data_IF_575029163748
#
_entry.id   IF_575029163748
#
_cell.length_a   1.000
_cell.length_b   1.000
_cell.length_c   1.000
_cell.angle_alpha   90.00
_cell.angle_beta   90.00
_cell.angle_gamma   90.00
#
_symmetry.space_group_name_H-M   'P 1'
#
loop_
_entity.id
_entity.type
_entity.pdbx_description
1 polymer ?
#
# COMPACT_ATOMS: atom_id res chain seq x y z
N UNK A 1 -37.48 2.06 -25.66
CA UNK A 1 -36.57 2.72 -24.66
C UNK A 1 -34.92 3.09 -24.96
N UNK A 2 -34.36 4.07 -24.93
CA UNK A 2 -33.38 4.02 -25.28
C UNK A 2 -32.13 3.24 -24.01
N UNK A 3 -31.57 2.34 -24.49
CA UNK A 3 -30.63 1.67 -23.75
C UNK A 3 -29.85 2.34 -23.55
N UNK A 4 -29.62 3.69 -22.09
CA UNK A 4 -28.57 4.50 -21.79
C UNK A 4 -27.39 3.59 -21.10
N UNK A 5 -26.42 3.91 -21.55
CA UNK A 5 -25.08 3.10 -21.38
C UNK A 5 -25.15 3.42 -19.61
N UNK A 6 -25.47 2.51 -18.68
CA UNK A 6 -24.75 2.80 -17.34
C UNK A 6 -23.19 2.52 -17.55
N UNK A 7 -22.42 3.90 -17.21
CA UNK A 7 -20.88 3.95 -16.36
C UNK A 7 -20.79 3.64 -15.06
N UNK A 8 -20.31 3.58 -14.80
CA UNK A 8 -20.02 3.44 -13.05
C UNK A 8 -19.52 4.61 -12.77
N UNK A 9 -19.97 5.60 -11.75
CA UNK A 9 -19.46 6.48 -11.06
C UNK A 9 -18.10 6.56 -10.55
N UNK A 10 -17.49 7.37 -11.04
CA UNK A 10 -15.75 6.97 -11.04
C UNK A 10 -15.13 7.44 -9.00
N UNK A 11 -16.41 7.55 -8.23
CA UNK A 11 -15.69 6.93 -6.86
C UNK A 11 -16.39 6.15 -6.60
N UNK A 12 -17.46 5.21 -7.38
CA UNK A 12 -17.51 3.70 -6.99
C UNK A 12 -16.54 2.84 -7.07
N UNK A 13 -15.58 3.22 -8.60
CA UNK A 13 -14.00 2.25 -9.12
C UNK A 13 -13.79 2.77 -7.90
N UNK A 14 -12.92 3.53 -7.63
CA UNK A 14 -12.21 4.31 -6.75
C UNK A 14 -12.32 3.14 -5.58
N UNK A 15 -13.58 3.31 -4.84
CA UNK A 15 -13.84 2.99 -3.63
C UNK A 15 -13.27 1.28 -3.46
N UNK A 16 -14.16 0.43 -4.06
CA UNK A 16 -14.09 -1.15 -4.59
C UNK A 16 -12.47 -1.10 -4.51
N UNK A 17 -11.90 -0.51 -5.41
CA UNK A 17 -10.23 -0.79 -5.60
C UNK A 17 -10.02 -0.74 -4.46
N UNK A 18 -9.99 0.20 -3.45
CA UNK A 18 -9.14 0.31 -2.14
C UNK A 18 -10.10 -0.88 -1.39
N UNK A 19 -11.23 -0.93 -1.28
CA UNK A 19 -11.59 -2.18 -0.75
C UNK A 19 -11.30 -3.43 -1.02
N UNK A 20 -10.93 -4.15 -2.06
CA UNK A 20 -10.27 -5.11 -2.77
C UNK A 20 -8.80 -5.45 -2.63
N UNK A 21 -8.05 -4.32 -3.04
CA UNK A 21 -6.55 -3.85 -2.12
C UNK A 21 -6.13 -4.34 -0.96
N UNK A 22 -7.35 -3.56 0.06
CA UNK A 22 -7.30 -3.99 1.55
C UNK A 22 -7.61 -5.45 2.00
N UNK A 23 -8.11 -5.80 1.29
CA UNK A 23 -9.17 -7.29 1.89
C UNK A 23 -7.46 -8.61 1.22
N UNK A 24 -7.02 -7.99 -0.49
CA UNK A 24 -6.12 -8.98 -0.25
C UNK A 24 -4.89 -8.78 0.45
N UNK A 25 -4.35 -7.69 1.18
CA UNK A 25 -3.45 -7.56 2.00
C UNK A 25 -3.59 -7.84 3.09
N UNK A 26 -5.13 -8.00 3.45
CA UNK A 26 -5.17 -8.42 5.24
C UNK A 26 -4.71 -9.71 4.74
N UNK A 27 -5.50 -10.85 3.83
CA UNK A 27 -5.52 -12.33 3.14
C UNK A 27 -3.91 -12.41 3.39
N UNK A 28 -3.21 -11.88 2.45
CA UNK A 28 -1.73 -12.47 2.57
C UNK A 28 -1.17 -12.02 3.93
N UNK A 29 -1.33 -10.88 4.81
CA UNK A 29 -0.94 -10.77 5.75
C UNK A 29 -1.32 -12.00 6.83
N UNK A 30 -2.00 -12.35 6.75
CA UNK A 30 -2.15 -13.65 7.28
C UNK A 30 -1.51 -15.23 6.78
N UNK A 31 -1.64 -15.06 5.76
CA UNK A 31 -1.34 -16.11 5.02
C UNK A 31 0.44 -16.40 5.04
N UNK A 32 1.03 -14.86 5.38
CA UNK A 32 2.05 -15.33 5.67
C UNK A 32 2.71 -15.79 7.20
N UNK A 33 1.67 -14.88 7.88
CA UNK A 33 1.63 -15.29 9.54
C UNK A 33 1.55 -16.12 9.74
N UNK A 34 0.47 -16.90 8.80
CA UNK A 34 0.40 -18.79 9.19
C UNK A 34 1.66 -19.15 8.86
N UNK A 35 2.30 -19.09 7.64
CA UNK A 35 3.22 -19.97 7.12
C UNK A 35 4.73 -19.53 8.35
N UNK A 36 4.65 -18.59 9.04
CA UNK A 36 5.67 -18.49 9.67
C UNK A 36 5.46 -18.84 10.76
N UNK A 37 4.35 -19.34 11.01
CA UNK A 37 4.42 -20.01 12.04
C UNK A 37 4.37 -21.45 12.68
N UNK A 38 4.54 -21.64 11.11
CA UNK A 38 4.94 -23.14 10.74
C UNK A 38 5.99 -23.37 10.91
N UNK A 39 7.30 -22.09 10.59
CA UNK A 39 8.35 -22.54 11.09
C UNK A 39 8.62 -22.33 12.00
N UNK A 40 8.32 -21.16 13.15
CA UNK A 40 8.63 -21.19 14.47
C UNK A 40 8.27 -22.77 15.30
N UNK A 41 7.46 -23.41 14.99
CA UNK A 41 6.31 -24.53 15.38
C UNK A 41 7.07 -25.32 14.91
N UNK A 42 7.94 -26.02 13.56
CA UNK A 42 9.13 -26.94 13.62
C UNK A 42 10.46 -26.48 14.44
N UNK A 43 10.67 -25.41 14.32
CA UNK A 43 12.01 -24.80 15.26
C UNK A 43 11.70 -24.99 16.48
N UNK A 44 10.62 -25.42 17.03
CA UNK A 44 10.31 -25.83 18.63
C UNK A 44 10.16 -27.07 18.62
N UNK A 45 9.77 -28.25 17.56
CA UNK A 45 9.81 -29.10 18.11
C UNK A 45 11.36 -30.17 18.08
N UNK A 46 11.70 -30.16 19.31
CA UNK A 46 12.94 -30.27 20.29
C UNK A 46 12.86 -31.63 20.65
N UNK A 47 13.79 -32.75 20.21
CA UNK A 47 13.93 -34.12 21.20
C UNK A 47 14.27 -34.09 22.36
N UNK A 48 14.00 -34.36 23.04
CA UNK A 48 13.89 -34.27 24.65
C UNK A 48 15.54 -35.15 25.26
N UNK A 49 15.50 -35.77 24.48
CA UNK A 49 16.63 -36.73 24.92
C UNK A 49 18.24 -36.71 24.59
N UNK A 50 18.15 -35.33 24.02
CA UNK A 50 19.66 -35.00 23.87
C UNK A 50 20.59 -34.64 24.66
N UNK A 51 22.17 -35.05 25.05
CA UNK A 51 22.64 -34.36 25.86
C UNK A 51 22.90 -33.22 25.74
N UNK A 52 22.57 -32.48 26.99
CA UNK A 52 22.45 -30.47 27.31
C UNK A 52 23.36 -29.65 26.46
N UNK A 53 24.47 -29.82 26.42
CA UNK A 53 25.62 -29.66 25.44
C UNK A 53 25.37 -29.44 24.01
N UNK A 54 25.05 -30.70 23.54
CA UNK A 54 24.33 -30.55 22.31
C UNK A 54 23.17 -30.30 21.75
N UNK A 55 21.93 -30.23 22.49
CA UNK A 55 20.99 -29.54 22.44
C UNK A 55 21.03 -28.18 22.86
N UNK A 56 21.68 -27.44 23.61
CA UNK A 56 22.44 -25.89 22.86
C UNK A 56 22.88 -25.66 22.12
N UNK A 57 23.66 -26.28 21.59
CA UNK A 57 24.26 -26.08 19.89
C UNK A 57 23.81 -26.08 19.15
N UNK A 58 22.46 -26.90 18.69
CA UNK A 58 21.77 -27.47 17.84
C UNK A 58 20.75 -26.45 18.66
N UNK A 59 20.53 -25.43 19.08
CA UNK A 59 19.33 -24.76 19.32
C UNK A 59 19.87 -22.87 18.67
N UNK A 60 21.25 -23.14 18.89
CA UNK A 60 21.85 -21.70 18.60
C UNK A 60 21.87 -21.90 17.01
N UNK A 61 22.65 -22.44 16.62
CA UNK A 61 22.85 -23.22 15.01
C UNK A 61 21.07 -22.78 14.25
N UNK A 62 20.49 -23.69 14.83
CA UNK A 62 18.80 -23.06 13.98
C UNK A 62 18.63 -21.82 14.20
N UNK A 63 18.69 -20.46 15.50
CA UNK A 63 18.75 -19.74 15.80
C UNK A 63 19.27 -18.78 14.68
N UNK A 64 20.37 -18.71 14.66
CA UNK A 64 21.14 -17.84 13.33
C UNK A 64 20.57 -18.72 12.62
N UNK A 65 20.66 -19.76 11.92
CA UNK A 65 19.44 -19.79 10.57
C UNK A 65 18.64 -18.63 10.62
N UNK A 66 17.66 -18.76 11.83
CA UNK A 66 16.34 -17.84 11.44
C UNK A 66 16.47 -16.42 11.21
N UNK A 67 17.65 -15.93 12.07
CA UNK A 67 17.86 -14.61 11.69
C UNK A 67 18.60 -14.56 10.40
N UNK A 68 19.61 -15.42 10.04
CA UNK A 68 20.16 -15.15 8.54
C UNK A 68 18.90 -15.79 7.12
N UNK A 69 17.65 -15.98 7.88
CA UNK A 69 17.07 -15.70 6.92
C UNK A 69 16.02 -14.74 6.86
N UNK A 70 16.32 -13.57 7.79
CA UNK A 70 15.58 -12.86 8.20
C UNK A 70 13.81 -12.93 8.72
N UNK A 71 13.83 -14.53 9.33
CA UNK A 71 12.27 -14.72 9.97
C UNK A 71 12.02 -13.31 10.33
N UNK A 72 12.49 -13.04 11.84
CA UNK A 72 12.27 -11.94 12.68
C UNK A 72 11.38 -10.72 12.08
N UNK A 73 12.73 -10.49 11.09
CA UNK A 73 12.11 -9.36 10.29
C UNK A 73 10.25 -9.54 9.29
N UNK A 74 10.11 -10.74 8.73
CA UNK A 74 9.06 -10.83 7.92
C UNK A 74 7.63 -10.78 8.82
N UNK A 75 7.71 -11.68 10.21
CA UNK A 75 6.84 -11.01 11.90
C UNK A 75 6.63 -9.84 12.31
N UNK A 76 7.86 -8.67 11.92
CA UNK A 76 8.14 -7.57 12.17
C UNK A 76 7.11 -6.65 11.20
N UNK A 77 6.73 -7.04 10.06
CA UNK A 77 6.63 -6.71 8.72
C UNK A 77 4.78 -6.76 8.50
N UNK A 78 4.71 -7.81 9.38
CA UNK A 78 3.11 -7.99 9.34
C UNK A 78 2.32 -7.39 10.01
N UNK A 79 2.14 -6.62 11.44
CA UNK A 79 1.49 -5.70 11.71
C UNK A 79 1.77 -4.36 10.54
N UNK A 80 2.36 -4.28 9.93
CA UNK A 80 2.82 -2.93 9.25
C UNK A 80 1.80 -3.29 7.66
N UNK A 81 2.02 -4.29 7.47
CA UNK A 81 1.08 -5.08 5.84
C UNK A 81 -0.88 -4.72 6.07
N UNK A 82 -0.94 -4.98 7.82
CA UNK A 82 -2.29 -4.99 8.34
C UNK A 82 -2.26 -3.80 8.47
N UNK A 83 -1.85 -2.98 8.58
CA UNK A 83 -2.15 -1.77 9.13
C UNK A 83 -2.34 -0.57 7.74
N UNK A 84 -1.45 -1.07 6.91
CA UNK A 84 -1.56 -0.82 5.53
C UNK A 84 -3.30 -0.76 5.12
N UNK A 85 -3.76 -2.58 4.99
CA UNK A 85 -4.69 -2.69 4.62
C UNK A 85 -5.99 -2.08 5.23
N UNK A 86 -5.76 -1.81 6.60
CA UNK A 86 -7.09 -1.01 7.45
C UNK A 86 -6.92 0.45 7.01
N UNK A 87 -5.66 1.31 6.79
CA UNK A 87 -5.94 2.41 5.79
C UNK A 87 -6.62 2.42 4.83
N UNK A 88 -6.06 1.33 4.04
CA UNK A 88 -6.59 1.60 2.53
C UNK A 88 -8.34 1.43 2.80
N UNK A 89 -8.55 0.50 3.65
CA UNK A 89 -10.19 0.25 3.86
C UNK A 89 -10.84 1.42 4.24
N UNK A 90 -10.46 2.59 5.47
CA UNK A 90 -11.03 3.32 5.92
C UNK A 90 -11.11 4.65 5.27
N UNK A 91 -9.81 4.95 4.04
CA UNK A 91 -9.64 6.12 3.10
C UNK A 91 -11.21 5.41 2.11
N UNK A 92 -11.29 3.71 1.78
CA UNK A 92 -12.63 3.52 0.46
C UNK A 92 -13.50 3.93 1.86
N UNK A 93 -13.84 3.84 2.93
CA UNK A 93 -14.68 3.95 3.92
C UNK A 93 -15.62 5.43 3.66
N UNK A 94 -14.41 6.12 3.92
CA UNK A 94 -14.48 7.77 4.28
C UNK A 94 -14.91 8.43 2.47
N UNK A 95 -14.74 8.20 1.74
CA UNK A 95 -14.75 8.57 0.28
C UNK A 95 -16.24 7.78 -0.05
N UNK A 96 -16.53 6.65 0.40
CA UNK A 96 -18.05 6.03 -0.40
C UNK A 96 -18.97 6.96 0.90
N UNK A 97 -18.53 7.04 2.43
CA UNK A 97 -19.67 8.02 3.46
C UNK A 97 -19.83 9.51 2.51
N UNK A 98 -18.61 10.10 2.17
CA UNK A 98 -18.79 11.18 1.60
C UNK A 98 -19.40 11.44 0.65
N UNK A 99 -19.87 10.74 -0.48
CA UNK A 99 -21.08 10.37 -1.31
C UNK A 99 -22.10 10.18 -1.12
N UNK A 100 -22.43 9.14 -0.24
CA UNK A 100 -23.85 8.86 0.40
C UNK A 100 -24.02 9.87 1.47
N UNK A 101 -23.79 10.43 2.33
CA UNK A 101 -24.20 11.39 3.50
C UNK A 101 -23.30 12.27 4.23
N UNK A 102 -23.06 13.31 3.83
CA UNK A 102 -21.77 14.11 3.88
C UNK A 102 -22.06 14.52 5.82
N UNK A 103 -22.84 13.94 7.23
CA UNK A 103 -23.85 14.03 8.34
C UNK A 103 -23.17 12.72 9.03
N UNK A 104 -23.43 11.40 8.00
CA UNK A 104 -22.29 10.45 8.37
C UNK A 104 -21.65 10.27 8.39
N UNK A 105 -20.41 10.85 7.07
CA UNK A 105 -19.51 11.11 7.50
C UNK A 105 -18.28 11.94 8.22
N UNK A 106 -19.13 12.54 8.81
CA UNK A 106 -18.21 13.44 9.56
C UNK A 106 -17.32 12.54 10.82
N UNK A 107 -18.44 11.43 11.44
CA UNK A 107 -17.56 11.19 12.60
C UNK A 107 -16.70 10.03 12.60
N UNK A 108 -17.59 9.67 11.09
CA UNK A 108 -16.72 8.68 10.16
C UNK A 108 -14.52 9.23 10.11
N UNK A 109 -15.04 10.26 9.38
CA UNK A 109 -13.67 11.29 9.18
C UNK A 109 -12.74 11.45 10.67
N UNK A 110 -13.40 11.71 11.79
CA UNK A 110 -12.90 12.00 12.99
C UNK A 110 -12.65 10.69 13.42
N UNK A 111 -13.07 9.88 13.79
CA UNK A 111 -12.13 8.36 14.47
C UNK A 111 -10.99 7.96 13.17
N UNK A 112 -11.51 8.35 11.92
CA UNK A 112 -10.03 7.37 11.13
C UNK A 112 -9.31 8.83 11.32
N UNK A 113 -8.64 9.61 11.15
CA UNK A 113 -7.95 11.14 11.88
C UNK A 113 -7.68 10.59 12.84
N UNK A 114 -8.11 10.34 14.02
CA UNK A 114 -7.45 10.32 15.65
C UNK A 114 -6.61 8.55 15.60
N UNK A 115 -7.13 7.54 14.85
CA UNK A 115 -6.32 6.26 14.65
C UNK A 115 -5.31 6.53 13.94
N UNK A 116 -5.00 7.10 12.19
CA UNK A 116 -4.29 7.83 11.33
C UNK A 116 -2.97 8.30 12.75
N UNK A 117 -3.65 9.12 13.54
CA UNK A 117 -2.75 10.23 14.46
C UNK A 117 -2.06 9.07 14.85
N UNK A 118 -2.72 7.85 15.95
CA UNK A 118 -2.39 7.55 17.13
C UNK A 118 -1.19 6.30 16.29
N UNK A 119 -1.50 5.78 15.09
CA UNK A 119 -0.25 4.90 14.00
C UNK A 119 0.92 5.86 13.70
N UNK A 120 0.47 6.87 13.59
CA UNK A 120 1.70 7.87 12.83
C UNK A 120 2.51 8.10 14.46
N UNK A 121 1.94 8.49 15.52
CA UNK A 121 3.05 8.96 17.01
C UNK A 121 3.29 7.64 17.40
N UNK A 122 2.60 6.32 17.36
CA UNK A 122 3.52 5.15 18.03
C UNK A 122 4.59 4.81 16.87
N UNK A 123 4.67 4.49 15.40
CA UNK A 123 5.40 4.65 14.83
C UNK A 123 6.88 5.55 14.53
N UNK A 124 6.62 6.35 14.89
CA UNK A 124 7.60 7.86 14.37
C UNK A 124 8.37 8.09 16.08
N UNK A 125 7.33 7.99 16.67
CA UNK A 125 8.26 8.37 18.08
C UNK A 125 9.32 7.56 17.91
N UNK A 126 9.59 6.71 18.30
CA UNK A 126 11.05 5.55 18.62
C UNK A 126 12.09 6.11 17.47
N UNK A 127 11.84 6.03 15.81
CA UNK A 127 12.81 6.35 15.35
C UNK A 127 12.99 8.11 16.07
N UNK A 128 12.40 8.92 15.88
CA UNK A 128 12.73 10.04 16.16
C UNK A 128 13.76 9.73 17.85
N UNK A 129 12.97 9.07 18.66
CA UNK A 129 14.20 9.12 19.89
C UNK A 129 15.52 8.68 19.39
N UNK A 130 15.39 7.74 18.86
CA UNK A 130 16.93 6.98 18.30
C UNK A 130 17.77 8.21 17.71
N UNK A 131 16.93 8.77 16.34
CA UNK A 131 17.83 9.83 16.09
C UNK A 131 18.47 10.97 17.47
N UNK A 132 17.79 11.37 17.88
CA UNK A 132 17.96 12.63 19.05
C UNK A 132 18.90 11.72 20.25
N UNK A 133 18.56 10.41 20.39
CA UNK A 133 19.62 9.74 21.13
C UNK A 133 21.26 9.70 20.05
N UNK A 134 20.86 9.39 19.14
CA UNK A 134 22.37 9.47 18.07
C UNK A 134 22.93 10.72 18.08
N UNK A 135 22.16 11.73 18.04
CA UNK A 135 22.66 13.25 18.23
C UNK A 135 23.42 13.61 18.75
N UNK A 136 22.94 13.39 20.31
CA UNK A 136 23.26 13.12 21.57
C UNK A 136 24.23 12.56 21.97
N UNK A 137 24.78 11.07 21.19
CA UNK A 137 25.44 10.30 21.70
C UNK A 137 27.24 10.65 21.13
N UNK A 138 27.25 11.82 21.22
CA UNK A 138 28.70 12.46 20.70
C UNK A 138 28.76 13.13 22.36
N UNK A 139 28.49 12.75 23.39
CA UNK A 139 28.42 12.92 24.93
C UNK A 139 28.48 11.29 25.39
N UNK A 140 29.87 11.13 26.11
CA UNK A 140 29.97 9.79 26.89
C UNK A 140 29.36 9.49 28.03
N UNK A 141 28.00 8.87 27.51
CA UNK A 141 27.04 8.52 28.84
C UNK A 141 26.16 7.47 27.85
N UNK A 142 26.31 6.42 28.66
CA UNK A 142 25.56 5.23 27.50
C UNK A 142 24.12 5.19 28.59
N UNK A 143 23.09 5.86 27.94
CA UNK A 143 21.72 6.07 28.60
C UNK A 143 21.22 4.48 28.89
N UNK A 144 20.24 4.31 29.73
CA UNK A 144 19.74 3.13 29.90
C UNK A 144 18.68 2.44 28.59
N UNK A 145 18.35 1.72 28.08
CA UNK A 145 17.50 1.05 27.07
C UNK A 145 16.60 1.53 27.20
N UNK A 146 16.00 2.23 26.40
CA UNK A 146 14.69 3.03 26.43
C UNK A 146 13.54 1.38 27.00
N UNK A 147 12.43 1.42 27.71
CA UNK A 147 11.28 0.17 27.10
C UNK A 147 10.25 -0.05 26.40
N UNK A 148 10.45 1.27 25.67
CA UNK A 148 9.70 1.46 24.48
C UNK A 148 10.48 0.91 23.36
N UNK A 149 10.97 -0.21 23.03
CA UNK A 149 12.01 -0.49 21.78
C UNK A 149 10.56 -1.90 21.36
N UNK A 150 9.63 -1.11 20.98
CA UNK A 150 8.12 -1.53 20.34
C UNK A 150 9.25 -2.36 18.99
N UNK A 151 8.77 -4.00 18.48
CA UNK A 151 9.18 -4.65 17.53
C UNK A 151 9.19 -3.80 16.13
N UNK A 152 8.27 -3.32 16.70
CA UNK A 152 7.41 -2.47 15.08
C UNK A 152 8.44 -1.47 15.02
N UNK A 153 9.35 -0.43 15.36
CA UNK A 153 10.25 0.19 15.07
C UNK A 153 11.31 0.09 14.90
N UNK A 154 11.31 -0.89 15.37
CA UNK A 154 13.09 -1.58 14.85
C UNK A 154 12.86 -2.35 13.45
N UNK A 155 11.63 -3.47 13.46
CA UNK A 155 10.88 -3.48 11.84
C UNK A 155 11.06 -2.25 11.03
N UNK A 156 9.96 -1.15 11.23
CA UNK A 156 10.30 0.00 10.46
C UNK A 156 11.60 0.35 9.93
N UNK A 157 12.70 0.40 10.58
CA UNK A 157 13.81 1.24 10.37
C UNK A 157 14.78 -0.13 9.18
N UNK A 158 14.79 -1.43 9.75
CA UNK A 158 15.58 -2.55 9.01
C UNK A 158 14.42 -3.00 7.72
N UNK A 159 13.12 -2.80 7.62
CA UNK A 159 12.44 -3.05 6.21
C UNK A 159 12.55 -1.82 5.42
N UNK A 160 12.44 -0.25 6.30
CA UNK A 160 12.88 0.95 5.15
C UNK A 160 14.49 0.64 4.58
N UNK A 161 15.00 -0.39 4.83
CA UNK A 161 16.11 -0.78 4.12
C UNK A 161 16.19 -2.03 3.41
N UNK A 162 15.79 -2.75 3.82
CA UNK A 162 15.13 -4.65 2.59
C UNK A 162 14.40 -4.11 1.95
N UNK A 163 15.24 -4.58 0.32
CA UNK A 163 14.62 -4.59 -0.72
C UNK A 163 13.25 -4.95 -0.87
N UNK A 164 12.55 -5.86 0.05
CA UNK A 164 11.47 -6.29 -0.06
C UNK A 164 10.30 -5.31 0.34
N UNK A 165 10.36 -4.45 0.93
CA UNK A 165 9.64 -3.49 1.24
C UNK A 165 9.63 -2.45 0.37
N UNK A 166 10.80 -2.08 -0.27
CA UNK A 166 11.08 -0.77 -1.29
C UNK A 166 10.14 -1.96 -2.23
N UNK A 167 9.90 -3.19 -2.47
CA UNK A 167 9.16 -3.90 -3.53
C UNK A 167 7.22 -3.65 -3.44
N UNK A 168 7.30 -3.51 -2.04
CA UNK A 168 6.03 -3.75 -1.24
C UNK A 168 4.97 -2.35 -1.10
N UNK A 169 6.34 -1.39 -1.31
CA UNK A 169 5.61 -0.05 -1.53
C UNK A 169 5.67 0.85 -2.64
N UNK A 170 6.83 0.36 -3.40
CA UNK A 170 6.62 0.19 -4.95
C UNK A 170 5.25 0.00 -5.24
N UNK A 171 4.72 -1.21 -4.83
CA UNK A 171 3.57 -1.58 -5.58
C UNK A 171 2.22 -1.01 -5.28
N UNK A 172 2.48 -0.79 -3.69
CA UNK A 172 1.22 0.64 -3.20
C UNK A 172 1.63 1.81 -3.95
N UNK A 173 2.98 2.23 -3.77
CA UNK A 173 2.98 3.77 -4.36
C UNK A 173 2.58 3.34 -5.88
N UNK A 174 3.10 2.69 -7.05
CA UNK A 174 2.70 1.97 -7.95
C UNK A 174 1.46 2.51 -7.98
N UNK A 175 0.51 1.56 -7.17
CA UNK A 175 -1.21 1.49 -7.38
C UNK A 175 -1.37 2.76 -6.85
N UNK A 176 -1.08 3.46 -5.75
CA UNK A 176 -1.61 4.60 -5.40
C UNK A 176 -1.47 6.20 -6.80
N UNK A 177 -0.68 5.71 -7.47
CA UNK A 177 -0.04 6.56 -8.64
C UNK A 177 -0.70 6.23 -9.85
N UNK A 178 -1.27 4.74 -10.28
CA UNK A 178 -2.61 4.32 -10.36
C UNK A 178 -3.72 4.94 -10.61
N UNK A 179 -4.15 4.77 -8.79
CA UNK A 179 -5.16 5.08 -8.57
C UNK A 179 -5.97 6.77 -8.98
N UNK A 180 -4.75 7.53 -8.44
CA UNK A 180 -4.61 9.35 -8.41
C UNK A 180 -4.82 9.67 -9.89
N UNK A 181 -3.87 9.16 -11.09
CA UNK A 181 -3.09 9.68 -12.18
C UNK A 181 -3.93 8.73 -13.16
N UNK A 182 -4.23 7.55 -12.88
CA UNK A 182 -4.70 7.10 -14.27
C UNK A 182 -6.73 7.28 -14.82
N UNK A 183 -6.94 8.18 -13.67
CA UNK A 183 -8.33 8.71 -14.41
C UNK A 183 -8.11 10.00 -15.20
N UNK A 184 -7.03 10.86 -14.49
CA UNK A 184 -6.36 12.28 -15.56
C UNK A 184 -6.24 11.38 -16.79
N UNK A 185 -5.35 10.58 -16.90
CA UNK A 185 -4.74 10.22 -18.40
C UNK A 185 -5.90 9.09 -18.75
N UNK A 186 -5.99 8.86 -18.58
CA UNK A 186 -7.26 8.10 -19.56
C UNK A 186 -8.38 9.09 -19.73
N UNK A 187 -8.82 9.86 -19.14
CA UNK A 187 -9.77 11.06 -19.77
C UNK A 187 -8.80 12.16 -20.66
N UNK A 188 -7.48 12.08 -20.27
CA UNK A 188 -6.45 12.70 -21.54
C UNK A 188 -6.52 12.28 -22.27
N UNK A 189 -6.14 10.82 -22.54
CA UNK A 189 -6.43 10.12 -23.74
C UNK A 189 -6.95 9.91 -24.33
N UNK A 190 -8.65 9.89 -23.79
CA UNK A 190 -9.88 9.47 -24.82
C UNK A 190 -10.48 11.57 -25.12
N UNK A 191 -9.71 12.49 -24.86
CA UNK A 191 -9.81 13.52 -24.86
C UNK A 191 -9.19 13.74 -26.13
N UNK A 192 -8.00 13.64 -26.25
CA UNK A 192 -6.72 13.43 -27.44
C UNK A 192 -7.54 12.62 -28.38
N UNK A 193 -8.07 11.64 -28.60
CA UNK A 193 -8.36 10.75 -29.44
C UNK A 193 -9.66 10.93 -29.55
N UNK A 194 -10.37 11.65 -29.11
CA UNK A 194 -12.06 11.95 -29.22
C UNK A 194 -11.63 13.67 -30.09
N UNK A 195 -10.69 14.65 -29.70
CA UNK A 195 -10.55 15.56 -30.39
C UNK A 195 -9.82 15.51 -31.89
N UNK A 196 -8.51 14.41 -31.65
CA UNK A 196 -8.83 13.60 -33.22
C UNK A 196 -9.78 13.21 -34.15
N UNK A 197 -10.26 13.08 -33.42
CA UNK A 197 -11.53 12.39 -34.45
C UNK A 197 -12.50 13.79 -35.44
N UNK A 198 -12.57 14.58 -33.91
CA UNK A 198 -13.45 15.54 -34.73
C UNK A 198 -12.49 16.26 -35.87
N UNK A 199 -11.23 16.47 -35.95
CA UNK A 199 -10.60 17.54 -36.77
C UNK A 199 -10.68 16.43 -38.19
N UNK A 200 -10.81 14.89 -38.30
CA UNK A 200 -11.00 14.36 -39.27
C UNK A 200 -12.24 14.33 -40.05
N UNK A 201 -13.43 14.40 -39.06
CA UNK A 201 -14.70 14.88 -39.46
C UNK A 201 -15.36 16.40 -40.24
N UNK A 202 -14.02 16.96 -39.76
CA UNK A 202 -14.11 18.72 -40.42
C UNK A 202 -13.03 18.69 -41.98
N UNK A 203 -11.90 17.69 -42.25
CA UNK A 203 -11.20 17.64 -42.90
C UNK A 203 -12.33 16.72 -43.97
N UNK A 204 -13.03 15.59 -43.84
CA UNK A 204 -13.56 15.04 -44.59
C UNK A 204 -14.84 15.59 -45.25
N UNK A 205 -15.72 16.50 -44.37
CA UNK A 205 -16.38 17.92 -44.56
C UNK A 205 -15.84 18.56 -45.73
N UNK A 206 -14.45 19.30 -45.04
CA UNK A 206 -14.05 20.54 -46.52
C UNK A 206 -13.79 19.91 -47.39
N UNK A 207 -12.95 18.09 -47.67
CA UNK A 207 -13.05 17.39 -49.25
C UNK A 207 -13.94 17.11 -49.97
N UNK A 208 -15.12 16.78 -48.92
CA UNK A 208 -16.36 16.90 -49.48
C UNK A 208 -16.99 18.04 -50.94
N UNK A 209 -17.20 19.38 -49.72
CA UNK A 209 -17.80 20.26 -50.20
C UNK A 209 -16.56 20.71 -52.00
N UNK A 210 -15.00 20.72 -51.82
CA UNK A 210 -14.30 20.95 -52.45
C UNK A 210 -14.34 20.07 -54.00
N UNK A 211 -14.46 18.89 -53.48
CA UNK A 211 -15.28 18.00 -54.80
C UNK A 211 -16.28 18.46 -55.54
N UNK A 212 -17.42 18.77 -54.71
CA UNK A 212 -18.60 19.36 -54.93
C UNK A 212 -18.64 20.77 -56.20
N UNK A 213 -17.54 21.52 -55.41
CA UNK A 213 -17.76 22.71 -56.10
C UNK A 213 -16.99 22.53 -57.59
N UNK A 214 -15.95 21.09 -57.59
CA UNK A 214 -14.87 21.30 -58.85
C UNK A 214 -16.09 20.80 -59.67
N UNK A 215 -16.91 19.81 -59.37
CA UNK A 215 -18.22 19.23 -60.29
C UNK A 215 -19.00 20.10 -60.98
N UNK A 216 -19.46 21.70 -60.14
CA UNK A 216 -20.21 22.49 -60.72
C UNK A 216 -19.15 23.52 -61.75
N UNK A 217 -17.72 23.44 -61.66
CA UNK A 217 -17.25 24.38 -62.05
C UNK A 217 -16.58 24.07 -63.85
N UNK A 218 -16.84 22.69 -64.00
CA UNK A 218 -16.86 22.05 -64.87
C UNK A 218 -18.02 21.71 -66.37
N UNK A 219 -18.90 22.79 -66.08
CA UNK A 219 -20.08 23.02 -66.73
C UNK A 219 -20.12 24.15 -66.98
#
# INVERSE_FOLDING_TARGET
>A
MPGGSYYPSSSNIRVNICWFISLILSLMTVLIGIVGLQWIREYQKYPTNLPPKRAFAARNLRAEGLEEWYVPEIFAGLPLLLQSALVLFLVGLNDFLLHLNIIVAWPAIAMTSATLLFLIVTTILPPIQTLWLLNTAKSMTIPAPCPYKSPQSWAFFRIMSSWSFRFALNLVGDASFYILVAPVSAIALVNHVLGGRDRLWTWISYLHLTLKLKSLGSL
#
